data_IF_277038133465
#
_entry.id   IF_277038133465
#
_cell.length_a   1.000
_cell.length_b   1.000
_cell.length_c   1.000
_cell.angle_alpha   90.00
_cell.angle_beta   90.00
_cell.angle_gamma   90.00
#
_symmetry.space_group_name_H-M   'P 1'
#
loop_
_entity.id
_entity.type
_entity.pdbx_description
1 polymer ?
#
# COMPACT_ATOMS: atom_id res chain seq x y z
N UNK A 1 -23.31 -2.54 -3.02
CA UNK A 1 -22.63 -3.44 -2.50
C UNK A 1 -21.49 -2.88 -1.70
N UNK A 2 -21.18 -3.34 -0.66
CA UNK A 2 -20.27 -2.38 0.15
C UNK A 2 -18.91 -3.39 1.30
N UNK A 3 -18.02 -2.99 1.00
CA UNK A 3 -16.74 -3.87 1.70
C UNK A 3 -16.87 -3.14 3.47
N UNK A 4 -16.61 -4.02 3.89
CA UNK A 4 -16.15 -3.45 5.72
C UNK A 4 -14.29 -3.29 5.99
N UNK A 5 -13.82 -3.57 4.94
CA UNK A 5 -12.23 -3.50 5.11
C UNK A 5 -11.73 -3.28 3.64
N UNK A 6 -10.35 -2.63 3.85
CA UNK A 6 -9.89 -2.12 2.68
C UNK A 6 -8.80 -3.42 2.43
N UNK A 7 -8.85 -3.65 0.86
CA UNK A 7 -7.97 -4.43 0.38
C UNK A 7 -8.44 -5.13 -0.89
N UNK A 8 -7.92 -6.47 -0.98
CA UNK A 8 -8.65 -7.10 -2.19
C UNK A 8 -10.26 -7.90 -2.03
N UNK A 9 -11.01 -7.74 -2.47
CA UNK A 9 -12.37 -8.71 -2.36
C UNK A 9 -12.63 -9.15 -3.81
N UNK A 10 -13.31 -10.13 -4.32
CA UNK A 10 -14.25 -11.19 -4.38
C UNK A 10 -15.68 -10.17 -5.11
N UNK A 11 -16.14 -9.70 -6.16
CA UNK A 11 -17.53 -9.15 -6.38
C UNK A 11 -17.68 -10.46 -7.64
N UNK A 12 -18.48 -10.81 -7.74
CA UNK A 12 -18.81 -11.87 -8.44
C UNK A 12 -18.14 -13.03 -9.00
N UNK A 13 -17.20 -12.66 -10.65
CA UNK A 13 -16.42 -12.94 -11.41
C UNK A 13 -15.03 -12.06 -11.09
N UNK A 14 -15.44 -10.90 -10.79
CA UNK A 14 -14.52 -9.68 -11.06
C UNK A 14 -13.80 -9.42 -9.12
N UNK A 15 -12.44 -9.36 -9.82
CA UNK A 15 -11.48 -9.00 -8.33
C UNK A 15 -11.23 -7.25 -8.46
N UNK A 16 -11.51 -7.25 -6.90
CA UNK A 16 -11.47 -5.69 -6.96
C UNK A 16 -10.38 -5.13 -5.88
N UNK A 17 -10.12 -3.84 -5.46
CA UNK A 17 -9.04 -3.88 -4.52
C UNK A 17 -9.44 -1.81 -4.03
N UNK A 18 -10.09 -2.15 -3.36
CA UNK A 18 -11.13 -1.35 -1.88
C UNK A 18 -10.30 -0.83 -1.22
N UNK A 19 -10.42 0.96 -1.24
CA UNK A 19 -9.79 1.55 -0.64
C UNK A 19 -10.65 2.82 0.43
N UNK A 20 -10.17 3.81 1.11
CA UNK A 20 -11.27 4.71 1.45
C UNK A 20 -11.75 6.04 0.40
N UNK A 21 -11.12 6.15 -0.45
CA UNK A 21 -11.47 7.18 -1.54
C UNK A 21 -11.22 6.50 -3.05
N UNK A 22 -11.52 5.05 -3.35
CA UNK A 22 -11.09 4.84 -4.42
C UNK A 22 -11.28 3.03 -4.37
N UNK A 23 -12.10 2.81 -5.47
CA UNK A 23 -12.09 1.19 -5.98
C UNK A 23 -11.51 1.10 -6.84
N UNK A 24 -10.34 -0.12 -7.16
CA UNK A 24 -9.60 -0.42 -8.73
C UNK A 24 -10.17 -1.66 -8.97
N UNK A 25 -10.88 -1.24 -9.65
CA UNK A 25 -11.74 -2.60 -10.27
C UNK A 25 -11.88 -2.67 -11.75
N UNK A 26 -11.55 -4.05 -12.80
CA UNK A 26 -11.90 -4.49 -14.28
C UNK A 26 -13.30 -3.70 -14.72
N UNK A 27 -14.20 -4.03 -14.00
CA UNK A 27 -15.55 -3.42 -14.40
C UNK A 27 -16.22 -2.37 -13.68
N UNK A 28 -16.89 -1.65 -14.21
CA UNK A 28 -17.96 -0.98 -14.10
C UNK A 28 -18.44 -0.85 -12.75
N UNK A 29 -19.68 -1.59 -12.96
CA UNK A 29 -20.41 -2.31 -11.75
C UNK A 29 -19.60 -2.28 -10.30
N UNK A 30 -18.45 -2.96 -10.62
CA UNK A 30 -17.68 -3.17 -9.16
C UNK A 30 -16.98 -1.93 -8.61
N UNK A 31 -16.53 -1.00 -10.21
CA UNK A 31 -15.99 0.45 -9.00
C UNK A 31 -17.09 1.07 -8.05
N UNK A 32 -18.28 0.91 -8.26
CA UNK A 32 -19.42 1.21 -6.82
C UNK A 32 -19.42 0.40 -5.71
N UNK A 33 -18.38 -0.17 -5.61
CA UNK A 33 -18.25 -0.87 -4.26
C UNK A 33 -17.65 0.20 -3.27
N UNK A 34 -18.29 0.62 -2.58
CA UNK A 34 -17.51 1.85 -1.49
C UNK A 34 -17.31 0.79 -0.29
N UNK A 35 -15.87 1.43 0.65
CA UNK A 35 -16.26 0.98 1.66
C UNK A 35 -17.07 1.87 2.80
N UNK A 36 -17.74 0.73 4.00
CA UNK A 36 -18.04 1.14 4.64
C UNK A 36 -17.35 0.53 5.92
N UNK A 37 -17.01 1.52 6.68
CA UNK A 37 -16.40 0.73 8.42
C UNK A 37 -16.56 1.53 8.94
N UNK A 38 -17.16 1.21 10.22
CA UNK A 38 -16.95 1.71 11.50
C UNK A 38 -15.69 2.40 12.09
N UNK A 39 -14.76 1.79 11.31
CA UNK A 39 -12.87 2.14 12.00
C UNK A 39 -12.86 2.98 11.04
N UNK A 40 -12.69 4.52 11.75
CA UNK A 40 -12.37 5.81 10.99
C UNK A 40 -10.39 5.53 10.30
N UNK A 41 -10.59 5.32 9.43
CA UNK A 41 -9.26 5.03 8.80
C UNK A 41 -8.92 5.76 7.74
N UNK A 42 -9.49 6.73 7.22
CA UNK A 42 -9.77 7.88 5.76
C UNK A 42 -8.17 8.54 6.26
N UNK A 43 -7.57 8.76 7.63
CA UNK A 43 -6.35 9.65 7.16
C UNK A 43 -4.97 8.59 7.14
N UNK A 44 -5.14 7.13 7.69
CA UNK A 44 -3.80 6.60 7.33
C UNK A 44 -3.63 6.07 6.25
N UNK A 45 -4.40 6.35 4.80
CA UNK A 45 -4.28 5.71 3.36
C UNK A 45 -4.06 7.46 2.97
N UNK A 46 -4.35 8.43 3.41
CA UNK A 46 -4.29 10.14 2.78
C UNK A 46 -2.93 9.66 1.97
N UNK A 47 -3.38 10.47 0.79
CA UNK A 47 -1.92 10.82 -0.07
C UNK A 47 -1.79 12.13 -0.75
N UNK A 48 -0.46 12.86 -0.21
CA UNK A 48 -0.25 14.05 -0.51
C UNK A 48 0.78 13.84 -1.38
N UNK A 49 0.80 14.77 -2.52
CA UNK A 49 2.25 15.06 -3.39
C UNK A 49 1.61 14.10 -4.54
N UNK A 50 2.61 13.80 -5.46
CA UNK A 50 2.36 12.90 -6.92
C UNK A 50 3.38 11.71 -6.99
N UNK A 51 3.02 10.53 -7.51
CA UNK A 51 3.93 9.68 -7.88
C UNK A 51 5.64 10.22 -7.91
N UNK A 52 4.91 10.91 -9.09
CA UNK A 52 6.55 11.50 -9.69
C UNK A 52 7.94 12.57 -8.25
N UNK A 53 7.02 12.76 -7.65
CA UNK A 53 7.55 13.64 -6.44
C UNK A 53 8.26 12.62 -5.55
N UNK A 54 7.22 11.40 -5.47
CA UNK A 54 7.52 10.26 -4.57
C UNK A 54 9.22 9.55 -5.31
N UNK A 55 9.15 9.52 -6.21
CA UNK A 55 10.49 8.53 -7.15
C UNK A 55 11.16 9.44 -6.91
N UNK A 56 11.39 11.26 -6.88
CA UNK A 56 12.61 12.07 -6.91
C UNK A 56 12.84 11.86 -5.64
N UNK A 57 11.76 12.45 -4.77
CA UNK A 57 12.44 12.80 -2.71
C UNK A 57 12.68 11.26 -2.24
N UNK A 58 11.71 9.86 -2.23
CA UNK A 58 12.14 8.62 -1.80
C UNK A 58 13.03 7.78 -2.53
N UNK A 59 11.98 7.49 -3.55
CA UNK A 59 13.01 6.29 -4.54
C UNK A 59 14.07 6.57 -4.46
N UNK A 60 14.12 7.40 -5.38
CA UNK A 60 15.87 7.87 -5.90
C UNK A 60 16.93 7.86 -4.46
N UNK A 61 16.72 8.05 -3.42
CA UNK A 61 16.96 8.32 -2.24
C UNK A 61 17.86 6.78 -1.93
N UNK A 62 16.77 5.78 -1.89
CA UNK A 62 16.75 4.50 -1.84
C UNK A 62 17.97 3.58 -2.53
N UNK A 63 18.75 3.70 -3.69
CA UNK A 63 19.59 4.01 -4.55
C UNK A 63 20.71 2.77 -3.37
N UNK A 64 21.44 2.43 -3.62
CA UNK A 64 22.48 2.33 -2.90
C UNK A 64 22.52 1.15 -1.71
N UNK A 65 20.77 1.96 -0.63
CA UNK A 65 20.57 1.36 0.59
C UNK A 65 20.01 0.24 0.40
N UNK A 66 20.38 -1.11 0.34
CA UNK A 66 19.45 -2.44 0.88
C UNK A 66 18.21 -2.55 1.44
N UNK A 67 18.56 -1.85 2.59
CA UNK A 67 17.40 -1.73 3.48
C UNK A 67 16.14 -0.90 3.41
N UNK A 68 16.88 0.42 2.62
CA UNK A 68 15.26 1.36 2.16
C UNK A 68 15.14 0.65 0.60
N UNK A 69 16.08 -0.07 -0.11
CA UNK A 69 15.40 -0.82 -1.55
C UNK A 69 14.24 -1.98 -0.61
N UNK A 70 14.49 -2.43 0.68
CA UNK A 70 13.55 -3.29 0.83
C UNK A 70 13.05 -2.87 1.88
N UNK A 71 12.68 -1.58 2.23
CA UNK A 71 11.36 -1.29 2.90
C UNK A 71 10.41 -1.15 1.42
N UNK A 72 10.58 -0.69 0.69
CA UNK A 72 10.03 -0.05 -0.52
C UNK A 72 9.15 -1.23 -1.23
N UNK A 73 10.36 -1.96 -1.50
CA UNK A 73 9.84 -3.55 -2.06
C UNK A 73 8.74 -3.93 -1.11
N UNK A 74 8.64 -3.94 0.35
CA UNK A 74 8.04 -4.96 1.10
C UNK A 74 6.54 -3.85 1.15
N UNK A 75 6.38 -2.45 0.84
CA UNK A 75 5.18 -2.12 1.07
C UNK A 75 4.67 -2.10 -0.38
N UNK A 76 4.95 -2.23 -1.49
CA UNK A 76 5.05 -2.83 -2.81
C UNK A 76 3.61 -4.12 -2.72
N UNK A 77 4.61 -4.96 -1.87
CA UNK A 77 4.82 -6.58 -2.03
C UNK A 77 3.20 -6.81 -1.64
N UNK A 78 2.74 -6.17 -0.53
CA UNK A 78 1.24 -6.52 0.32
C UNK A 78 0.26 -6.43 -0.42
N UNK A 79 -0.34 -5.34 -1.51
CA UNK A 79 -1.32 -6.00 -2.62
C UNK A 79 -0.52 -6.66 -3.56
N UNK A 80 0.47 -6.63 -3.93
CA UNK A 80 0.65 -8.03 -5.33
C UNK A 80 0.68 -9.47 -5.05
N UNK A 81 1.18 -9.71 -3.74
CA UNK A 81 1.00 -11.52 -3.27
C UNK A 81 -0.20 -11.67 -3.31
N UNK A 82 -1.07 -11.06 -2.75
CA UNK A 82 -2.63 -11.77 -3.29
C UNK A 82 -2.97 -12.14 -4.95
N UNK A 83 -2.42 -11.22 -5.49
CA UNK A 83 -2.34 -11.34 -7.14
C UNK A 83 -1.21 -12.65 -7.46
N UNK A 84 -0.25 -12.67 -7.25
CA UNK A 84 0.71 -13.83 -7.30
C UNK A 84 0.09 -15.28 -6.17
N UNK A 85 -0.28 -15.02 -6.02
CA UNK A 85 -1.17 -16.62 -5.02
C UNK A 85 -0.16 -16.91 -4.22
N UNK A 86 0.85 -15.70 -3.43
CA UNK A 86 1.48 -15.93 -2.26
C UNK A 86 0.51 -16.13 -1.10
N UNK A 87 1.25 -16.68 -0.11
CA UNK A 87 1.50 -16.17 1.30
C UNK A 87 2.00 -14.85 1.44
N UNK A 88 1.30 -14.09 2.73
CA UNK A 88 2.04 -13.04 3.34
C UNK A 88 3.35 -13.13 4.22
N UNK A 89 4.13 -12.14 4.11
CA UNK A 89 5.25 -12.35 5.31
C UNK A 89 5.18 -11.38 5.77
N UNK A 90 6.04 -11.17 7.49
CA UNK A 90 6.39 -9.80 7.83
C UNK A 90 8.27 -9.95 8.07
N UNK A 91 8.60 -8.79 7.69
CA UNK A 91 9.91 -8.55 8.24
C UNK A 91 10.05 -7.63 9.45
N UNK A 92 10.97 -8.16 10.27
CA UNK A 92 11.35 -7.80 11.50
C UNK A 92 13.07 -6.60 11.40
N UNK A 93 12.83 -5.98 11.37
CA UNK A 93 14.36 -5.01 11.47
C UNK A 93 15.08 -4.70 12.68
N UNK A 94 16.03 -5.96 13.09
CA UNK A 94 16.82 -6.06 14.20
C UNK A 94 17.94 -5.24 13.79
N UNK A 95 18.41 -4.16 14.89
CA UNK A 95 19.68 -3.86 14.60
C UNK A 95 19.84 -2.74 16.53
N UNK A 96 20.66 -2.26 16.88
CA UNK A 96 20.47 -1.55 17.64
C UNK A 96 20.02 0.14 17.47
N UNK A 97 19.69 0.68 18.64
CA UNK A 97 19.08 2.03 18.59
C UNK A 97 19.43 2.97 17.38
N UNK A 98 18.72 4.28 17.48
CA UNK A 98 19.25 4.82 16.44
C UNK A 98 19.61 4.86 14.60
N UNK A 99 19.68 3.64 13.73
CA UNK A 99 20.10 3.30 13.02
C UNK A 99 19.37 3.12 11.75
N UNK A 100 18.26 3.78 12.14
CA UNK A 100 17.38 4.55 11.13
C UNK A 100 15.89 3.58 10.72
N UNK A 101 15.91 2.82 11.58
CA UNK A 101 14.83 1.71 11.74
C UNK A 101 13.50 2.47 11.59
N UNK A 102 13.10 3.95 12.05
CA UNK A 102 12.00 4.44 11.90
C UNK A 102 12.08 5.60 10.45
N UNK A 103 12.89 5.26 10.40
CA UNK A 103 12.95 5.89 8.92
C UNK A 103 13.03 4.75 7.73
N UNK A 104 13.32 3.58 8.34
CA UNK A 104 12.72 3.00 7.07
C UNK A 104 11.35 2.33 7.27
N UNK A 105 10.93 2.31 8.31
CA UNK A 105 9.13 2.71 8.43
C UNK A 105 8.45 3.95 7.61
N UNK A 106 8.94 5.34 8.16
CA UNK A 106 8.19 5.99 7.47
C UNK A 106 8.39 5.98 5.63
N UNK A 107 9.80 5.48 5.31
CA UNK A 107 9.83 5.11 3.78
C UNK A 107 9.03 4.43 3.30
N UNK A 108 8.99 3.24 4.37
CA UNK A 108 7.28 1.87 3.48
C UNK A 108 5.92 2.83 3.70
N UNK A 109 5.77 3.74 4.44
CA UNK A 109 4.66 3.91 4.79
C UNK A 109 4.22 5.12 3.96
N UNK A 110 5.60 5.96 3.30
CA UNK A 110 5.61 6.90 2.04
C UNK A 110 4.76 6.77 0.65
N UNK A 111 5.54 5.41 0.70
CA UNK A 111 4.91 4.07 -1.08
C UNK A 111 3.80 4.78 -1.40
N UNK A 112 3.09 5.60 -2.04
CA UNK A 112 1.69 5.70 -2.56
C UNK A 112 1.03 4.69 -3.25
N UNK A 113 0.19 3.87 -2.46
CA UNK A 113 -0.31 2.88 -3.56
C UNK A 113 -1.56 2.97 -3.18
N UNK A 114 -2.61 2.99 -3.93
CA UNK A 114 -2.24 3.20 -5.41
C UNK A 114 -2.34 4.51 -5.69
N UNK A 115 -1.30 4.94 -7.14
CA UNK A 115 -1.25 5.85 -7.45
C UNK A 115 -2.38 6.99 -7.44
N UNK A 116 -2.34 8.13 -7.37
CA UNK A 116 -3.59 8.57 -7.82
C UNK A 116 -4.02 9.21 -8.71
#
# INVERSE_FOLDING_TARGET
>A
MAATRVGWHRVEEALVFVMPWRTIAQCELARRITLQSEVAGQDEYATDGSLESCCQYIVRLCSGNPLMVLAVSTALAGPLLFLCHRQTAGIHLMRDSSNGKTTLLDVAASVPWPPK
#
